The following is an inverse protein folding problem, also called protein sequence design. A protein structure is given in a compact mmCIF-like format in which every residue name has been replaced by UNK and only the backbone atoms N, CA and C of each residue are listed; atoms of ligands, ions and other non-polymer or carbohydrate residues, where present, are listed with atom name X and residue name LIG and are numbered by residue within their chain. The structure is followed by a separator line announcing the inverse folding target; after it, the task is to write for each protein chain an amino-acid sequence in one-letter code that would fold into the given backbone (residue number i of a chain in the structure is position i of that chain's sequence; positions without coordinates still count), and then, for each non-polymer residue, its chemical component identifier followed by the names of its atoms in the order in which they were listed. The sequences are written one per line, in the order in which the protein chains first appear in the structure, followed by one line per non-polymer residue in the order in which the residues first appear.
data_IF_563967884380
#
_entry.id   IF_563967884380
#
_cell.length_a   1.000
_cell.length_b   1.000
_cell.length_c   1.000
_cell.angle_alpha   90.00
_cell.angle_beta   90.00
_cell.angle_gamma   90.00
#
_symmetry.space_group_name_H-M   'P 1'
#
loop_
_entity.id
_entity.type
_entity.pdbx_description
1 polymer ?
#
# COMPACT_ATOMS: atom_id res chain seq x y z
N UNK A 1 -57.24 1.43 -47.35
CA UNK A 1 -58.26 0.81 -46.79
C UNK A 1 -58.99 0.05 -47.85
N UNK A 2 -58.38 -1.27 -48.38
CA UNK A 2 -59.22 -2.02 -49.02
C UNK A 2 -60.14 -2.80 -48.29
N UNK A 3 -61.76 -2.14 -48.16
CA UNK A 3 -62.91 -3.36 -47.59
C UNK A 3 -62.91 -4.58 -48.33
N UNK A 4 -62.39 -5.93 -47.42
CA UNK A 4 -62.65 -7.40 -47.56
C UNK A 4 -64.20 -7.22 -46.78
N UNK A 5 -65.08 -7.86 -48.13
CA UNK A 5 -66.50 -7.99 -47.68
C UNK A 5 -66.65 -9.69 -47.60
N UNK A 6 -66.71 -9.86 -46.49
CA UNK A 6 -67.78 -10.89 -45.79
C UNK A 6 -66.84 -12.48 -46.24
N UNK A 7 -65.58 -13.07 -45.01
CA UNK A 7 -65.46 -14.15 -44.88
C UNK A 7 -66.38 -15.39 -44.45
N UNK A 8 -67.09 -15.63 -45.06
CA UNK A 8 -68.39 -16.90 -44.79
C UNK A 8 -67.96 -17.75 -44.10
N UNK A 9 -68.61 -17.90 -42.58
CA UNK A 9 -69.11 -18.86 -42.08
C UNK A 9 -68.88 -20.22 -42.76
N UNK A 10 -68.19 -20.73 -42.83
CA UNK A 10 -68.49 -22.61 -43.74
C UNK A 10 -67.68 -22.94 -44.14
N UNK A 11 -66.59 -22.12 -44.64
CA UNK A 11 -64.97 -23.02 -45.73
C UNK A 11 -64.23 -23.96 -45.01
N UNK A 12 -64.22 -24.35 -44.07
CA UNK A 12 -63.19 -25.25 -43.25
C UNK A 12 -61.56 -24.62 -43.41
N UNK A 13 -61.88 -23.47 -44.16
CA UNK A 13 -60.82 -22.24 -43.60
C UNK A 13 -59.81 -22.22 -42.30
N UNK A 14 -58.89 -22.83 -41.95
CA UNK A 14 -58.47 -22.22 -40.52
C UNK A 14 -58.00 -20.92 -40.88
N UNK A 15 -58.89 -20.41 -39.95
CA UNK A 15 -58.69 -18.94 -40.13
C UNK A 15 -57.59 -18.08 -39.06
N UNK A 16 -57.34 -19.29 -37.94
CA UNK A 16 -56.48 -19.40 -36.99
C UNK A 16 -55.30 -19.33 -37.63
N UNK A 17 -54.99 -20.57 -38.52
CA UNK A 17 -53.53 -20.64 -39.11
C UNK A 17 -52.87 -19.92 -40.20
N UNK A 18 -53.79 -19.00 -40.82
CA UNK A 18 -53.95 -18.25 -41.31
C UNK A 18 -53.64 -16.99 -40.73
N UNK A 19 -54.33 -16.62 -39.82
CA UNK A 19 -53.69 -15.51 -38.92
C UNK A 19 -52.26 -15.59 -38.22
N UNK A 20 -52.09 -16.98 -37.21
CA UNK A 20 -50.77 -17.26 -37.49
C UNK A 20 -49.23 -17.77 -38.49
N UNK A 21 -49.88 -17.48 -39.44
CA UNK A 21 -49.08 -17.80 -41.01
C UNK A 21 -48.76 -15.86 -41.20
N UNK A 22 -49.98 -15.07 -40.96
CA UNK A 22 -49.50 -13.55 -41.41
C UNK A 22 -48.84 -12.78 -40.29
N UNK A 23 -49.08 -13.84 -38.40
CA UNK A 23 -48.43 -12.86 -37.56
C UNK A 23 -47.01 -13.72 -37.86
N UNK A 24 -46.79 -14.51 -38.38
CA UNK A 24 -45.48 -15.33 -38.45
C UNK A 24 -44.92 -14.62 -39.37
N UNK A 25 -45.29 -14.20 -40.54
CA UNK A 25 -44.53 -13.12 -41.83
C UNK A 25 -44.31 -11.92 -41.01
N UNK A 26 -44.99 -11.40 -40.23
CA UNK A 26 -45.06 -9.98 -40.05
C UNK A 26 -43.72 -10.02 -38.55
N UNK A 27 -43.54 -11.16 -38.02
CA UNK A 27 -42.52 -11.36 -37.17
C UNK A 27 -41.50 -11.39 -38.01
N UNK A 28 -40.93 -12.18 -38.79
CA UNK A 28 -40.14 -12.49 -39.62
C UNK A 28 -39.43 -11.03 -40.15
N UNK A 29 -40.06 -9.83 -40.29
CA UNK A 29 -39.88 -8.59 -40.55
C UNK A 29 -38.63 -7.80 -39.30
N UNK A 30 -38.78 -8.53 -38.16
CA UNK A 30 -38.54 -8.06 -36.44
C UNK A 30 -36.80 -8.97 -36.56
N UNK A 31 -36.86 -10.11 -36.90
CA UNK A 31 -35.66 -10.95 -37.03
C UNK A 31 -34.58 -9.89 -37.37
N UNK A 32 -33.97 -9.74 -38.81
CA UNK A 32 -32.95 -8.88 -38.98
C UNK A 32 -32.91 -7.10 -37.92
N UNK A 33 -34.05 -6.86 -37.39
CA UNK A 33 -33.92 -6.07 -36.11
C UNK A 33 -33.04 -6.59 -35.49
N UNK A 34 -33.27 -7.72 -34.75
CA UNK A 34 -32.80 -8.48 -33.22
C UNK A 34 -31.70 -8.87 -33.39
N UNK A 35 -31.77 -9.62 -35.07
CA UNK A 35 -29.87 -9.75 -35.19
C UNK A 35 -29.22 -8.28 -35.45
N UNK A 36 -29.32 -7.24 -35.88
CA UNK A 36 -28.98 -6.56 -35.51
C UNK A 36 -28.55 -5.89 -34.12
N UNK A 37 -29.83 -5.62 -33.34
CA UNK A 37 -29.35 -5.58 -31.94
C UNK A 37 -28.49 -6.38 -31.09
N UNK A 38 -28.85 -7.96 -31.57
CA UNK A 38 -27.73 -8.47 -30.98
C UNK A 38 -26.59 -8.59 -31.28
N UNK A 39 -25.96 -8.14 -32.80
CA UNK A 39 -24.57 -7.51 -33.06
C UNK A 39 -23.88 -6.08 -32.42
N UNK A 40 -25.13 -5.56 -32.26
CA UNK A 40 -24.47 -4.30 -31.43
C UNK A 40 -23.98 -4.42 -30.16
N UNK A 41 -25.07 -5.02 -29.48
CA UNK A 41 -24.57 -6.03 -28.10
C UNK A 41 -23.70 -6.25 -27.93
N UNK A 42 -23.19 -7.28 -29.10
CA UNK A 42 -21.65 -8.06 -28.75
C UNK A 42 -20.53 -6.74 -29.30
N UNK A 43 -20.56 -6.07 -30.28
CA UNK A 43 -19.77 -4.69 -30.60
C UNK A 43 -19.47 -3.96 -28.64
N UNK A 44 -20.24 -3.66 -28.58
CA UNK A 44 -20.47 -2.75 -27.44
C UNK A 44 -19.79 -3.07 -26.18
N UNK A 45 -20.16 -4.85 -26.37
CA UNK A 45 -18.98 -5.54 -24.88
C UNK A 45 -17.71 -5.37 -25.53
N UNK A 46 -17.41 -5.94 -27.05
CA UNK A 46 -16.59 -5.90 -27.42
C UNK A 46 -15.32 -4.36 -27.01
N UNK A 47 -15.94 -3.26 -26.69
CA UNK A 47 -15.65 -2.28 -27.04
C UNK A 47 -15.60 -2.14 -25.40
N UNK A 48 -15.80 -2.60 -24.59
CA UNK A 48 -16.17 -2.66 -22.82
C UNK A 48 -15.10 -3.16 -22.64
N UNK A 49 -14.17 -4.61 -22.96
CA UNK A 49 -12.97 -5.03 -23.07
C UNK A 49 -11.82 -4.00 -23.83
N UNK A 50 -12.00 -3.38 -24.76
CA UNK A 50 -11.16 -3.26 -25.47
C UNK A 50 -11.17 -1.81 -24.42
N UNK A 51 -11.67 -1.25 -23.95
CA UNK A 51 -11.48 0.08 -22.50
C UNK A 51 -10.61 -0.16 -21.93
N UNK A 52 -11.39 -1.61 -21.81
CA UNK A 52 -10.89 -2.29 -20.17
C UNK A 52 -9.11 -2.46 -20.71
N UNK A 53 -8.61 -2.93 -21.29
CA UNK A 53 -7.30 -3.24 -21.91
C UNK A 53 -6.39 -2.01 -21.96
N UNK A 54 -7.46 -1.11 -22.36
CA UNK A 54 -6.54 0.45 -22.32
C UNK A 54 -6.16 0.93 -21.37
N UNK A 55 -7.00 0.87 -20.70
CA UNK A 55 -7.41 1.30 -19.10
C UNK A 55 -6.23 0.59 -18.23
N UNK A 56 -5.85 -0.46 -18.60
CA UNK A 56 -5.00 -1.23 -17.62
C UNK A 56 -3.61 -1.08 -18.34
N UNK A 57 -3.31 -1.30 -19.38
CA UNK A 57 -2.42 -0.55 -19.98
C UNK A 57 -1.83 1.24 -20.06
N UNK A 58 -2.78 2.16 -19.46
CA UNK A 58 -2.96 3.49 -19.50
C UNK A 58 -2.26 3.70 -17.64
N UNK A 59 -2.75 2.73 -16.99
CA UNK A 59 -2.28 2.49 -15.66
C UNK A 59 -0.60 2.46 -15.56
N UNK A 60 -0.34 1.47 -16.07
CA UNK A 60 1.57 0.93 -16.48
C UNK A 60 1.84 2.21 -16.76
N UNK A 61 1.50 2.74 -17.75
CA UNK A 61 2.32 4.34 -18.01
C UNK A 61 2.55 4.85 -17.10
N UNK A 62 1.10 5.61 -16.21
CA UNK A 62 0.94 6.41 -15.26
C UNK A 62 1.91 6.04 -14.09
N UNK A 63 2.36 4.96 -14.09
CA UNK A 63 3.54 4.57 -13.16
C UNK A 63 4.90 4.57 -13.39
N UNK A 64 4.94 4.71 -14.85
CA UNK A 64 6.43 5.12 -15.26
C UNK A 64 6.60 6.00 -15.40
N UNK A 65 5.76 6.93 -15.83
CA UNK A 65 5.84 8.57 -15.85
C UNK A 65 5.88 9.49 -14.54
N UNK A 66 5.63 8.43 -13.11
CA UNK A 66 6.24 8.97 -12.28
C UNK A 66 7.63 9.46 -11.98
N UNK A 67 7.96 10.81 -11.59
CA UNK A 67 9.57 10.66 -11.27
C UNK A 67 10.01 10.42 -9.53
N UNK A 68 8.79 10.29 -9.25
CA UNK A 68 9.43 10.13 -7.73
C UNK A 68 9.38 8.05 -7.84
N UNK A 69 9.55 7.28 -8.91
CA UNK A 69 10.25 5.91 -8.82
C UNK A 69 11.52 5.82 -9.42
N UNK A 70 11.84 7.07 -10.04
CA UNK A 70 13.50 7.26 -10.43
C UNK A 70 14.01 7.53 -9.40
N UNK A 71 13.67 8.26 -8.59
CA UNK A 71 14.41 8.76 -7.43
C UNK A 71 14.08 8.04 -6.26
N UNK A 72 13.30 7.51 -5.52
CA UNK A 72 12.58 6.21 -4.76
C UNK A 72 14.35 5.28 -4.30
N UNK A 73 14.88 5.75 -3.02
CA UNK A 73 15.73 4.97 -2.28
C UNK A 73 15.27 3.86 -1.92
N UNK A 74 16.11 2.11 -1.56
CA UNK A 74 15.93 1.20 -0.61
C UNK A 74 16.95 1.48 0.16
N UNK A 75 16.48 1.15 1.50
CA UNK A 75 17.60 0.61 2.50
C UNK A 75 17.40 -1.12 2.42
N UNK A 76 19.02 -1.19 2.50
CA UNK A 76 19.19 -2.89 2.67
C UNK A 76 20.19 -3.18 3.33
N UNK A 77 19.46 -4.15 4.68
CA UNK A 77 20.17 -4.33 5.83
C UNK A 77 20.71 -5.70 5.85
N UNK A 78 22.07 -5.38 6.60
CA UNK A 78 22.53 -6.65 6.65
C UNK A 78 22.66 -6.82 7.88
N UNK A 79 22.30 -7.71 8.71
CA UNK A 79 21.52 -8.02 10.29
C UNK A 79 20.73 -8.29 10.42
N UNK A 80 20.22 -8.40 11.79
CA UNK A 80 18.93 -9.04 12.64
C UNK A 80 18.45 -8.05 13.40
N UNK A 81 19.37 -6.60 14.20
CA UNK A 81 18.98 -6.28 15.06
C UNK A 81 18.41 -5.21 14.91
N UNK A 82 18.47 -4.70 13.78
CA UNK A 82 17.20 -3.17 12.64
C UNK A 82 16.40 -3.96 11.66
N UNK A 83 15.58 -3.25 11.26
CA UNK A 83 14.97 -2.80 10.19
C UNK A 83 15.14 -1.45 9.73
N UNK A 84 15.24 -1.09 8.38
CA UNK A 84 15.17 0.28 7.63
C UNK A 84 13.99 0.55 6.60
N UNK A 85 14.27 1.79 6.81
CA UNK A 85 12.84 2.15 5.70
C UNK A 85 13.56 3.49 5.28
N UNK A 86 13.74 3.63 3.93
CA UNK A 86 14.56 4.80 3.37
C UNK A 86 13.10 5.57 2.73
N UNK A 87 13.14 6.80 3.38
CA UNK A 87 12.11 8.25 2.55
C UNK A 87 12.94 8.32 0.95
N UNK A 88 12.33 9.39 0.31
CA UNK A 88 12.67 9.92 -0.81
C UNK A 88 13.71 10.59 -0.63
N UNK A 89 13.77 11.56 0.77
CA UNK A 89 15.04 12.69 0.43
C UNK A 89 16.61 12.05 1.29
N UNK A 90 16.20 10.14 1.59
CA UNK A 90 17.74 9.81 2.98
C UNK A 90 18.51 9.70 1.65
N UNK A 91 19.92 10.12 2.33
CA UNK A 91 20.85 10.29 1.44
C UNK A 91 21.63 8.90 1.63
N UNK A 92 21.88 8.57 -0.22
CA UNK A 92 22.48 7.19 0.10
C UNK A 92 23.97 7.15 0.32
N UNK A 93 24.44 5.61 1.19
CA UNK A 93 25.25 5.61 1.82
C UNK A 93 25.45 4.46 2.68
N UNK A 94 26.55 3.81 3.09
CA UNK A 94 26.58 2.76 4.31
C UNK A 94 26.59 3.33 5.19
N UNK A 95 25.29 2.68 6.30
CA UNK A 95 25.31 2.90 8.04
C UNK A 95 25.75 1.98 8.71
N UNK A 96 26.82 2.24 9.76
CA UNK A 96 27.07 1.05 10.54
C UNK A 96 26.19 1.47 11.87
N UNK A 97 25.66 0.21 12.38
CA UNK A 97 24.13 0.49 13.55
C UNK A 97 24.88 -0.61 14.21
N UNK A 98 24.60 -0.08 15.80
CA UNK A 98 24.90 -1.16 17.37
C UNK A 98 23.83 -0.74 17.46
N UNK A 99 23.06 -1.38 18.03
CA UNK A 99 22.01 -1.64 19.34
C UNK A 99 22.74 -2.24 20.21
N UNK A 100 22.39 -1.56 21.39
CA UNK A 100 23.03 -1.63 22.75
C UNK A 100 21.84 -2.23 23.69
N UNK A 101 20.77 -1.22 23.61
CA UNK A 101 19.69 -1.51 24.58
C UNK A 101 18.26 -1.39 23.68
N UNK A 102 17.51 -2.10 23.59
CA UNK A 102 15.91 -1.63 23.15
C UNK A 102 15.45 -1.08 24.21
N UNK A 103 14.47 0.09 23.59
CA UNK A 103 13.03 0.51 24.14
C UNK A 103 12.53 -0.44 25.06
N UNK A 104 12.42 -0.21 26.53
CA UNK A 104 10.91 -0.98 27.11
C UNK A 104 9.88 -0.31 28.07
N UNK A 105 8.75 -0.68 27.53
CA UNK A 105 7.87 -0.28 28.67
C UNK A 105 8.05 -0.24 30.03
N UNK A 106 7.47 1.20 30.74
CA UNK A 106 7.34 1.08 32.09
C UNK A 106 6.46 -0.22 33.05
N UNK A 107 6.25 -0.85 34.05
CA UNK A 107 5.34 -1.60 34.74
C UNK A 107 5.38 -1.09 36.21
N UNK A 108 4.18 -1.05 36.88
CA UNK A 108 4.19 -0.68 37.85
C UNK A 108 2.80 -1.14 38.71
N UNK A 109 2.85 -2.28 39.71
CA UNK A 109 2.38 -2.99 40.64
C UNK A 109 1.85 -2.66 42.02
N UNK A 110 0.83 -2.15 42.68
CA UNK A 110 0.48 -2.12 43.88
C UNK A 110 1.24 -3.16 44.62
N UNK A 111 1.43 -2.95 46.01
CA UNK A 111 1.56 -4.33 46.83
C UNK A 111 -0.53 -4.70 46.84
N UNK A 112 0.03 -5.65 47.57
CA UNK A 112 -1.53 -6.59 48.10
C UNK A 112 -2.11 -5.50 48.26
N UNK A 113 -3.71 -5.56 48.45
CA UNK A 113 -4.24 -4.69 48.57
C UNK A 113 -5.03 -5.35 50.51
N UNK A 114 -4.59 -4.49 51.23
CA UNK A 114 -5.86 -5.04 52.43
C UNK A 114 -7.30 -5.05 52.43
N UNK A 115 -8.19 -5.93 53.26
CA UNK A 115 -9.34 -5.51 53.18
C UNK A 115 -10.54 -6.03 51.96
N UNK A 116 -9.24 -6.68 50.81
CA UNK A 116 -10.11 -7.36 49.93
C UNK A 116 -10.17 -8.54 49.34
N UNK A 117 -11.15 -9.27 49.50
CA UNK A 117 -11.45 -10.96 49.72
C UNK A 117 -11.73 -11.43 47.84
N UNK A 118 -13.05 -10.42 47.71
CA UNK A 118 -13.21 -11.04 46.08
C UNK A 118 -13.41 -9.54 45.54
N UNK A 119 -13.55 -9.92 44.01
CA UNK A 119 -13.25 -8.52 42.90
C UNK A 119 -14.63 -7.91 43.45
N UNK A 120 -16.03 -8.02 43.55
CA UNK A 120 -16.95 -7.59 43.70
C UNK A 120 -16.62 -6.60 45.42
N UNK A 121 -15.80 -6.68 45.97
CA UNK A 121 -15.92 -5.54 47.32
C UNK A 121 -15.44 -4.15 46.72
N UNK A 122 -16.28 -3.35 47.77
CA UNK A 122 -15.97 -2.14 47.52
C UNK A 122 -14.92 -1.72 47.98
N UNK A 123 -13.83 -1.11 47.03
CA UNK A 123 -13.10 -0.70 47.15
C UNK A 123 -12.87 1.39 47.58
N UNK A 124 -13.56 1.84 46.92
CA UNK A 124 -13.72 3.38 47.11
C UNK A 124 -15.03 3.99 47.49
N UNK A 125 -15.10 4.11 48.52
CA UNK A 125 -16.53 4.43 49.31
C UNK A 125 -17.44 5.82 49.19
N UNK A 126 -16.17 6.86 48.85
CA UNK A 126 -16.57 8.05 48.54
C UNK A 126 -16.24 8.49 47.44
N UNK A 127 -15.67 8.10 46.81
CA UNK A 127 -15.23 8.63 45.35
C UNK A 127 -13.87 9.05 45.58
N UNK A 128 -12.74 10.11 44.18
CA UNK A 128 -11.90 11.28 44.28
C UNK A 128 -11.68 10.95 43.40
N UNK A 129 -10.39 11.69 43.67
CA UNK A 129 -9.19 11.78 42.16
C UNK A 129 -8.00 11.01 42.70
N UNK A 130 -7.46 9.70 41.97
CA UNK A 130 -6.62 9.09 41.84
C UNK A 130 -5.79 9.59 40.81
N UNK A 131 -4.62 10.14 40.93
CA UNK A 131 -3.49 10.62 40.23
C UNK A 131 -2.09 9.52 39.96
N UNK A 132 -2.12 9.20 38.97
CA UNK A 132 -0.93 8.42 37.96
C UNK A 132 0.19 9.21 37.85
N UNK A 133 1.50 9.20 38.98
CA UNK A 133 2.65 9.81 39.05
C UNK A 133 3.87 9.06 37.45
N UNK A 134 4.23 10.10 36.83
CA UNK A 134 5.25 10.00 35.63
C UNK A 134 6.73 10.39 36.34
N UNK A 135 7.16 10.15 37.25
CA UNK A 135 8.27 10.96 37.77
C UNK A 135 9.46 9.86 37.84
N UNK A 136 10.12 9.59 36.73
CA UNK A 136 10.91 8.69 36.24
C UNK A 136 12.30 9.33 37.52
N UNK A 137 12.58 10.40 37.31
CA UNK A 137 13.86 11.39 38.15
C UNK A 137 13.91 11.19 39.74
N UNK A 138 12.88 11.16 40.07
CA UNK A 138 12.37 11.02 41.58
C UNK A 138 12.19 12.58 42.41
N UNK A 139 12.37 13.48 41.46
CA UNK A 139 12.52 15.00 41.71
C UNK A 139 11.43 15.97 41.99
N UNK A 140 10.02 15.38 42.18
CA UNK A 140 8.58 15.93 41.85
C UNK A 140 8.30 16.62 40.65
N UNK A 141 9.35 16.81 39.45
CA UNK A 141 8.57 17.46 38.35
C UNK A 141 8.05 16.70 37.24
N UNK A 142 7.92 15.26 37.68
CA UNK A 142 6.66 14.79 36.26
C UNK A 142 5.26 14.86 36.57
N UNK A 143 5.08 15.14 35.46
CA UNK A 143 3.41 15.12 35.48
C UNK A 143 2.25 14.46 36.21
N UNK A 144 1.45 14.98 36.65
CA UNK A 144 0.51 13.71 37.63
C UNK A 144 -0.71 13.48 36.46
N UNK A 145 -1.29 12.65 35.97
CA UNK A 145 -2.25 12.28 35.13
C UNK A 145 -3.51 11.84 36.24
N UNK A 146 -4.46 12.71 36.38
CA UNK A 146 -6.00 12.53 37.21
C UNK A 146 -6.89 11.27 37.00
N UNK A 147 -7.29 11.22 37.62
CA UNK A 147 -8.12 9.57 37.30
C UNK A 147 -9.31 10.04 38.04
N UNK A 148 -10.88 9.87 37.46
CA UNK A 148 -11.69 10.04 38.64
C UNK A 148 -12.15 9.07 38.82
N UNK A 149 -12.39 8.91 40.16
CA UNK A 149 -13.31 7.26 40.78
C UNK A 149 -13.88 7.31 41.24
N UNK A 150 -15.09 7.10 41.16
CA UNK A 150 -16.92 6.79 41.29
C UNK A 150 -16.97 6.41 42.73
N UNK A 151 -17.60 7.05 43.22
CA UNK A 151 -18.28 6.25 45.02
C UNK A 151 -18.67 4.81 44.76
N UNK A 152 -18.39 4.32 45.34
CA UNK A 152 -19.24 2.47 45.31
C UNK A 152 -17.96 1.79 44.33
N UNK A 153 -16.96 2.45 43.98
CA UNK A 153 -16.52 1.28 42.77
C UNK A 153 -15.18 0.03 43.70
N UNK A 154 -15.90 -1.15 42.74
CA UNK A 154 -14.47 -1.77 42.87
C UNK A 154 -13.06 -2.15 42.27
N UNK A 155 -12.82 -3.21 42.47
CA UNK A 155 -10.90 -3.24 41.71
C UNK A 155 -11.21 -2.97 40.13
N UNK A 156 -12.67 -3.87 39.51
CA UNK A 156 -12.68 -3.38 38.41
C UNK A 156 -13.36 -2.77 37.99
N UNK A 157 -13.91 -1.29 38.78
CA UNK A 157 -14.38 -0.18 38.15
C UNK A 157 -13.40 0.43 38.12
N UNK A 158 -12.17 0.53 39.18
CA UNK A 158 -10.88 1.03 38.96
C UNK A 158 -9.75 1.22 37.82
N UNK A 159 -9.91 -0.17 37.17
CA UNK A 159 -9.06 -0.71 36.01
C UNK A 159 -9.96 -0.42 35.23
N UNK A 160 -11.51 -0.25 34.64
CA UNK A 160 -11.78 0.07 33.95
C UNK A 160 -12.15 1.55 33.52
N UNK A 161 -12.12 2.48 34.72
CA UNK A 161 -12.00 3.93 34.51
C UNK A 161 -10.11 4.26 34.19
N UNK A 162 -9.46 3.29 34.41
CA UNK A 162 -7.80 3.71 34.44
C UNK A 162 -7.88 3.57 32.31
N UNK A 163 -8.57 2.22 32.21
CA UNK A 163 -8.26 1.87 30.93
C UNK A 163 -9.08 3.04 29.76
N UNK A 164 -10.21 3.72 30.37
CA UNK A 164 -11.13 4.62 29.52
C UNK A 164 -10.36 5.84 29.50
N UNK A 165 -9.63 6.45 30.34
CA UNK A 165 -8.91 7.62 29.85
C UNK A 165 -8.19 7.64 28.48
N UNK A 166 -7.30 6.19 28.51
CA UNK A 166 -6.51 6.05 26.74
C UNK A 166 -5.67 7.07 27.09
N UNK A 167 -5.25 7.14 28.32
CA UNK A 167 -3.84 8.37 28.90
C UNK A 167 -2.06 7.76 28.62
N UNK A 168 -2.27 6.38 27.72
CA UNK A 168 -1.02 5.38 27.76
C UNK A 168 -0.71 4.92 28.59
N UNK A 169 -1.55 4.54 29.13
CA UNK A 169 -1.29 3.56 30.68
C UNK A 169 -2.83 2.49 30.28
N UNK A 170 -2.55 1.07 30.59
CA UNK A 170 -3.03 0.12 30.64
C UNK A 170 -3.21 -0.53 31.97
N UNK A 171 -4.13 -0.86 32.86
CA UNK A 171 -4.80 -1.40 33.68
C UNK A 171 -5.15 -2.95 33.81
N UNK A 172 -4.43 -3.44 34.70
CA UNK A 172 -5.04 -5.20 35.07
C UNK A 172 -5.08 -5.31 36.34
N UNK A 173 -5.76 -5.95 36.81
CA UNK A 173 -5.83 -6.81 38.07
C UNK A 173 -4.93 -8.41 38.15
N UNK A 174 -4.40 -8.47 38.80
CA UNK A 174 -3.71 -9.58 39.08
C UNK A 174 -3.64 -10.12 40.54
N UNK A 175 -4.24 -11.30 40.76
CA UNK A 175 -4.30 -12.10 41.21
C UNK A 175 -2.59 -13.22 41.82
N UNK A 176 -2.31 -12.71 42.62
CA UNK A 176 -1.19 -13.47 43.52
C UNK A 176 -0.47 -14.71 44.27
N UNK A 177 -1.79 -15.37 44.07
CA UNK A 177 -2.55 -16.37 44.89
C UNK A 177 -2.94 -16.55 46.21
N UNK A 178 -2.20 -15.16 47.10
CA UNK A 178 -2.87 -15.29 47.71
C UNK A 178 -3.35 -14.14 48.12
N UNK A 179 -3.91 -12.72 47.16
CA UNK A 179 -4.37 -11.55 46.99
C UNK A 179 -4.69 -11.00 45.55
N UNK A 180 -5.09 -10.07 45.95
CA UNK A 180 -4.91 -8.93 44.55
C UNK A 180 -4.40 -7.54 44.65
N UNK A 181 -3.46 -7.33 43.43
CA UNK A 181 -2.60 -6.14 42.72
C UNK A 181 -3.30 -5.40 41.93
N UNK A 182 -3.33 -4.17 41.54
CA UNK A 182 -3.66 -3.15 40.41
C UNK A 182 -1.96 -3.54 40.02
N UNK A 183 -2.20 -3.73 38.61
CA UNK A 183 -1.12 -3.81 37.60
C UNK A 183 -1.03 -2.80 36.57
N UNK A 184 -0.43 -1.65 36.37
CA UNK A 184 -0.26 -0.69 35.50
C UNK A 184 0.93 -1.06 34.09
N UNK A 185 1.15 -0.49 33.24
CA UNK A 185 1.88 -0.70 32.29
C UNK A 185 1.04 -0.13 31.11
N UNK A 186 2.99 0.88 31.23
CA UNK A 186 2.75 2.21 29.86
C UNK A 186 2.39 1.36 28.37
N UNK A 187 1.77 2.31 27.84
CA UNK A 187 1.79 1.13 26.26
C UNK A 187 2.80 2.05 25.50
N UNK A 188 3.39 3.36 26.10
CA UNK A 188 4.64 3.53 25.32
C UNK A 188 5.97 3.57 25.87
N UNK A 189 7.30 2.73 25.47
CA UNK A 189 8.41 2.98 25.64
C UNK A 189 9.27 4.04 25.96
N UNK A 190 10.46 3.71 27.12
CA UNK A 190 11.14 5.03 27.28
C UNK A 190 10.71 5.07 28.85
N UNK A 191 12.00 6.04 29.24
CA UNK A 191 12.22 5.78 30.61
C UNK A 191 11.11 7.19 31.11
N UNK A 192 10.95 7.94 30.15
CA UNK A 192 9.72 9.11 30.72
C UNK A 192 8.42 8.62 30.46
N UNK A 193 8.07 7.39 30.16
CA UNK A 193 6.47 6.96 29.99
C UNK A 193 6.38 6.07 31.27
N UNK A 194 7.50 5.87 31.54
CA UNK A 194 7.29 5.04 32.95
C UNK A 194 6.56 5.48 34.25
N UNK A 195 5.15 4.58 34.94
CA UNK A 195 4.38 5.03 35.92
C UNK A 195 5.38 4.71 36.88
N UNK A 196 5.34 5.53 37.78
CA UNK A 196 6.33 5.62 38.92
C UNK A 196 5.70 5.74 40.68
N UNK A 197 4.31 6.03 40.24
CA UNK A 197 3.58 6.39 41.46
C UNK A 197 2.13 6.40 41.33
N UNK A 198 0.93 5.84 42.72
CA UNK A 198 -0.21 6.27 42.50
C UNK A 198 -0.45 6.76 43.39
N UNK A 199 -0.92 8.19 43.60
CA UNK A 199 -1.65 8.78 44.55
C UNK A 199 -2.65 8.68 45.24
N UNK A 200 -3.11 7.95 46.26
CA UNK A 200 -4.55 7.69 46.30
C UNK A 200 -4.98 9.44 47.57
N UNK A 201 -4.04 10.12 48.07
CA UNK A 201 -4.49 10.64 48.74
C UNK A 201 -5.66 11.65 48.72
N UNK A 202 -6.99 12.11 47.93
CA UNK A 202 -7.85 12.60 46.95
C UNK A 202 -8.83 11.66 47.37
N UNK A 203 -8.48 10.51 47.56
CA UNK A 203 -9.48 9.15 47.02
C UNK A 203 -10.16 8.60 48.82
N UNK A 204 -11.73 8.46 48.75
CA UNK A 204 -12.59 8.07 49.76
C UNK A 204 -12.45 6.70 49.77
N UNK A 205 -10.97 5.75 50.17
CA UNK A 205 -11.57 4.37 50.24
C UNK A 205 -12.17 3.92 51.38
N UNK A 206 -12.63 2.42 51.06
CA UNK A 206 -13.53 1.97 51.74
C UNK A 206 -12.73 1.49 53.66
N UNK A 207 -13.53 1.40 54.37
CA UNK A 207 -12.90 1.16 55.56
C UNK A 207 -12.18 -0.08 55.50
N UNK A 208 -10.71 -0.22 56.40
CA UNK A 208 -9.62 -1.25 56.13
C UNK A 208 -9.37 -1.48 55.05
N UNK A 209 -9.54 -0.72 53.87
CA UNK A 209 -8.85 -1.32 52.25
C UNK A 209 -7.82 -0.22 52.32
N UNK A 210 -6.87 -0.55 52.06
CA UNK A 210 -5.01 0.14 52.10
C UNK A 210 -4.80 0.04 51.17
N UNK A 211 -4.10 0.57 50.23
CA UNK A 211 -2.95 0.88 49.45
C UNK A 211 -1.52 1.30 50.15
N UNK A 212 -0.49 0.12 50.00
CA UNK A 212 0.20 0.43 50.61
C UNK A 212 1.48 0.32 49.41
N UNK A 213 1.51 1.69 49.59
CA UNK A 213 2.50 2.44 48.09
C UNK A 213 4.26 2.43 48.16
N UNK A 214 4.82 1.95 49.53
CA UNK A 214 6.16 2.34 49.86
C UNK A 214 7.26 1.75 50.00
N UNK A 215 6.48 0.15 49.77
CA UNK A 215 8.05 -1.36 50.35
C UNK A 215 7.81 -2.15 49.56
N UNK A 216 7.43 -2.64 48.47
CA UNK A 216 6.61 -3.56 48.10
C UNK A 216 5.75 -3.55 46.44
N UNK A 217 6.06 -2.45 46.24
CA UNK A 217 5.11 -2.16 44.63
C UNK A 217 6.67 -2.48 43.85
N UNK A 218 6.46 -3.56 42.87
CA UNK A 218 7.05 -4.02 41.98
C UNK A 218 6.83 -2.52 40.48
N UNK A 219 8.78 -1.60 40.99
CA UNK A 219 8.22 -1.00 40.28
C UNK A 219 9.66 -1.17 39.03
N UNK A 220 9.11 -1.14 37.35
CA UNK A 220 10.57 -1.91 36.61
C UNK A 220 10.15 -0.61 36.04
N UNK A 221 10.93 0.61 36.03
CA UNK A 221 11.12 1.30 35.25
C UNK A 221 11.44 1.21 33.72
N UNK A 222 11.15 1.73 32.92
CA UNK A 222 11.13 1.27 31.34
C UNK A 222 12.25 2.36 30.80
N UNK A 223 12.92 1.10 30.03
CA UNK A 223 14.25 2.16 29.19
C UNK A 223 14.02 2.43 27.83
N UNK A 224 15.24 3.76 27.33
CA UNK A 224 15.51 3.99 26.30
C UNK A 224 15.79 3.33 25.66
N UNK A 225 15.71 2.82 23.91
CA UNK A 225 16.89 2.64 23.55
C UNK A 225 17.75 3.36 22.99
N UNK A 226 19.25 2.67 23.60
CA UNK A 226 20.36 3.19 23.19
C UNK A 226 20.94 2.46 21.88
N UNK A 227 21.37 3.46 20.75
CA UNK A 227 22.26 2.95 19.33
C UNK A 227 23.53 3.64 19.07
N UNK A 228 24.34 3.28 18.84
CA UNK A 228 24.90 3.74 17.68
C UNK A 228 24.65 3.79 16.31
N UNK A 229 25.31 4.88 15.77
CA UNK A 229 25.01 5.22 13.98
C UNK A 229 26.41 5.65 14.00
N UNK A 230 27.39 5.31 12.99
CA UNK A 230 28.69 5.44 12.60
C UNK A 230 29.29 5.91 13.71
N UNK A 231 28.76 5.64 14.97
CA UNK A 231 29.76 5.87 16.22
C UNK A 231 29.05 7.03 17.06
N UNK A 232 28.17 7.51 16.64
CA UNK A 232 27.09 8.74 17.05
C UNK A 232 26.43 7.81 18.34
N UNK A 233 26.23 8.58 19.33
CA UNK A 233 25.52 7.69 20.04
C UNK A 233 24.14 8.38 20.00
N UNK A 234 22.77 7.81 20.35
CA UNK A 234 21.88 7.98 20.20
C UNK A 234 20.66 7.47 21.01
N UNK A 235 19.88 8.48 21.86
CA UNK A 235 18.87 7.47 22.48
C UNK A 235 17.93 8.21 22.20
N UNK A 236 16.70 7.10 21.92
CA UNK A 236 15.00 6.92 21.68
C UNK A 236 14.35 6.46 22.91
N UNK A 237 13.17 6.95 22.93
CA UNK A 237 12.01 6.71 23.78
C UNK A 237 11.52 5.24 23.47
N UNK A 238 11.66 5.27 21.60
CA UNK A 238 10.97 3.97 21.04
C UNK A 238 11.94 3.27 20.43
N UNK A 239 11.33 2.32 20.08
CA UNK A 239 12.07 1.07 18.61
C UNK A 239 11.92 1.41 18.00
N UNK A 240 10.69 2.87 17.19
CA UNK A 240 10.54 3.20 16.19
C UNK A 240 11.87 4.61 16.66
N UNK A 241 12.81 4.59 15.70
CA UNK A 241 13.59 5.57 15.71
C UNK A 241 13.73 6.04 14.52
N UNK A 242 13.35 7.79 14.45
CA UNK A 242 13.23 8.37 13.86
C UNK A 242 14.43 9.20 13.47
N UNK A 243 14.40 10.27 12.37
CA UNK A 243 15.99 10.92 12.30
C UNK A 243 17.18 11.28 12.80
N UNK A 244 17.25 9.43 13.04
CA UNK A 244 18.46 9.53 13.86
C UNK A 244 19.65 9.34 12.37
N UNK A 245 18.95 9.41 11.08
CA UNK A 245 19.55 9.44 9.58
C UNK A 245 18.80 9.81 9.13
N UNK A 246 19.20 11.37 8.56
CA UNK A 246 17.97 11.83 7.52
C UNK A 246 17.41 10.96 6.69
N UNK A 247 15.53 11.37 7.04
CA UNK A 247 14.81 10.38 6.29
C UNK A 247 15.34 8.71 6.13
N UNK A 248 15.24 8.55 7.45
CA UNK A 248 15.50 6.79 7.10
C UNK A 248 15.02 6.56 8.84
N UNK A 249 13.88 5.86 8.76
CA UNK A 249 13.31 5.14 9.72
C UNK A 249 13.63 3.77 10.45
N UNK A 250 14.13 3.61 11.36
CA UNK A 250 14.95 2.30 11.87
C UNK A 250 14.01 2.00 13.29
N UNK A 251 13.57 0.42 12.80
CA UNK A 251 12.87 -0.45 13.57
C UNK A 251 13.74 -1.45 14.10
N UNK A 252 14.34 -1.28 14.96
CA UNK A 252 14.90 -1.99 16.37
C UNK A 252 14.20 -3.37 16.89
N UNK A 253 15.03 -4.62 16.42
CA UNK A 253 14.99 -5.70 17.11
C UNK A 253 15.09 -6.83 17.74
N UNK A 254 16.67 -6.26 18.14
CA UNK A 254 17.44 -6.90 19.03
C UNK A 254 18.45 -5.83 19.21
N UNK A 255 19.25 -6.54 20.15
CA UNK A 255 20.66 -6.04 20.53
C UNK A 255 21.82 -6.72 19.29
N UNK A 256 22.63 -5.82 19.06
CA UNK A 256 23.65 -6.31 18.11
C UNK A 256 24.05 -5.50 17.02
N UNK A 257 25.02 -5.79 16.14
CA UNK A 257 25.40 -5.13 15.12
C UNK A 257 25.04 -5.50 13.76
N UNK A 258 24.46 -3.78 12.92
CA UNK A 258 23.75 -4.53 11.14
C UNK A 258 24.24 -3.56 10.54
N UNK A 259 24.51 -3.58 9.52
CA UNK A 259 24.96 -2.45 8.45
C UNK A 259 23.73 -2.08 7.27
N UNK A 260 22.89 -0.45 7.20
CA UNK A 260 22.38 -0.56 6.40
C UNK A 260 22.81 0.06 4.80
N UNK A 261 22.72 0.47 4.12
CA UNK A 261 23.11 0.22 2.70
C UNK A 261 21.76 0.81 2.04
N UNK A 262 22.30 2.40 2.10
CA UNK A 262 20.83 3.32 1.31
C UNK A 262 21.51 3.46 -0.01
N UNK A 263 20.40 2.75 -0.90
CA UNK A 263 20.60 3.67 -2.47
C UNK A 263 19.62 3.26 -3.18
N UNK A 264 19.68 3.24 -4.63
CA UNK A 264 18.66 3.65 -5.71
C UNK A 264 17.54 2.57 -5.91
N UNK A 265 16.74 2.58 -5.58
CA UNK A 265 15.51 1.47 -5.71
C UNK A 265 15.52 0.85 -6.92
N UNK A 266 16.47 0.06 -7.11
CA UNK A 266 16.23 -0.59 -8.83
C UNK A 266 15.42 -1.57 -9.12
N UNK A 267 14.93 -2.28 -7.92
CA UNK A 267 14.29 -2.86 -7.41
C UNK A 267 12.11 -2.98 -8.04
N UNK A 268 11.90 -1.77 -7.66
CA UNK A 268 11.08 -0.94 -7.72
C UNK A 268 10.92 -0.61 -9.44
N UNK A 269 12.22 -0.04 -10.07
CA UNK A 269 11.55 0.34 -11.30
C UNK A 269 11.86 -0.52 -12.29
N UNK A 270 12.64 -2.15 -11.82
CA UNK A 270 12.50 -3.26 -12.71
C UNK A 270 10.73 -3.60 -12.43
N UNK A 271 9.89 -3.97 -11.82
CA UNK A 271 8.96 -4.26 -11.30
C UNK A 271 7.86 -3.74 -12.33
N UNK A 272 8.18 -2.03 -12.01
CA UNK A 272 7.42 -1.18 -12.88
C UNK A 272 7.70 -1.35 -14.45
N UNK A 273 8.69 -1.44 -14.81
CA UNK A 273 9.15 -1.86 -16.12
C UNK A 273 8.31 -3.32 -16.85
N UNK A 274 8.55 -4.03 -15.84
CA UNK A 274 8.16 -5.77 -16.39
C UNK A 274 6.32 -5.30 -16.33
N UNK A 275 5.62 -5.14 -15.30
CA UNK A 275 4.29 -4.45 -15.38
C UNK A 275 3.93 -3.71 -16.48
N UNK A 276 4.36 -2.64 -17.39
CA UNK A 276 4.35 -2.02 -18.30
C UNK A 276 4.43 -3.07 -19.30
N UNK A 277 5.20 -3.88 -19.98
CA UNK A 277 5.61 -5.04 -20.84
C UNK A 277 4.63 -5.76 -20.42
N UNK A 278 3.92 -6.48 -19.68
CA UNK A 278 2.81 -6.99 -18.94
C UNK A 278 1.42 -6.50 -19.84
N UNK A 279 0.91 -5.43 -19.22
CA UNK A 279 -0.10 -4.75 -19.66
C UNK A 279 -0.12 -4.19 -21.44
N UNK A 280 1.02 -4.18 -21.44
CA UNK A 280 1.15 -3.72 -23.21
C UNK A 280 0.62 -5.40 -23.59
N UNK A 281 1.60 -6.37 -23.47
CA UNK A 281 1.26 -7.74 -23.94
C UNK A 281 -0.24 -8.25 -24.12
N UNK A 282 -0.62 -7.76 -22.68
CA UNK A 282 -2.06 -7.80 -22.09
C UNK A 282 -3.48 -7.56 -23.30
N UNK A 283 -3.01 -5.95 -23.47
CA UNK A 283 -3.84 -5.29 -24.75
C UNK A 283 -3.61 -5.40 -25.74
N UNK A 284 -2.60 -6.13 -26.51
CA UNK A 284 -2.10 -6.76 -27.48
C UNK A 284 -2.79 -8.41 -27.59
N UNK A 285 -3.04 -9.21 -26.90
CA UNK A 285 -3.82 -9.95 -26.86
C UNK A 285 -5.21 -9.91 -26.85
N UNK A 286 -5.80 -8.76 -26.25
CA UNK A 286 -7.25 -8.18 -26.05
C UNK A 286 -7.25 -8.11 -27.58
N UNK A 287 -6.63 -6.88 -28.35
CA UNK A 287 -7.00 -6.33 -29.68
C UNK A 287 -6.74 -7.34 -30.80
N UNK A 288 -5.34 -8.60 -30.81
CA UNK A 288 -5.27 -9.56 -31.67
C UNK A 288 -6.41 -10.49 -31.61
N UNK A 289 -7.25 -10.72 -29.95
CA UNK A 289 -8.59 -11.85 -30.20
C UNK A 289 -9.89 -11.04 -31.04
N UNK A 290 -9.72 -9.96 -30.22
CA UNK A 290 -11.48 -8.76 -30.91
C UNK A 290 -10.60 -8.07 -32.49
N UNK A 291 -9.78 -8.72 -33.26
CA UNK A 291 -9.65 -8.40 -34.50
C UNK A 291 -9.08 -9.44 -35.26
N UNK A 292 -9.44 -10.96 -34.38
CA UNK A 292 -8.60 -12.11 -35.35
C UNK A 292 -9.32 -12.54 -36.57
N UNK A 293 -9.35 -13.30 -37.34
CA UNK A 293 -9.93 -14.35 -38.22
C UNK A 293 -9.92 -15.73 -37.97
N UNK A 294 -10.33 -16.98 -37.30
CA UNK A 294 -10.10 -17.84 -37.59
C UNK A 294 -10.74 -18.81 -38.37
N UNK A 295 -9.16 -19.36 -39.45
CA UNK A 295 -9.60 -19.76 -40.64
C UNK A 295 -10.38 -20.96 -40.54
N UNK A 296 -9.94 -21.87 -39.54
CA UNK A 296 -10.75 -23.12 -39.69
C UNK A 296 -11.80 -23.46 -38.89
N UNK A 297 -12.81 -22.36 -38.38
CA UNK A 297 -14.26 -21.70 -37.53
C UNK A 297 -14.99 -21.38 -38.55
N UNK A 298 -13.99 -20.52 -39.12
CA UNK A 298 -14.69 -19.31 -40.12
C UNK A 298 -15.29 -18.06 -39.20
N UNK A 299 -14.87 -17.97 -37.88
CA UNK A 299 -15.67 -17.16 -36.83
C UNK A 299 -14.62 -15.92 -37.16
N UNK A 300 -15.01 -14.62 -37.32
CA UNK A 300 -14.66 -13.37 -37.15
C UNK A 300 -14.83 -12.52 -35.59
N UNK A 301 -13.50 -12.26 -35.33
CA UNK A 301 -13.56 -11.53 -34.08
C UNK A 301 -14.78 -10.45 -34.03
N UNK A 302 -15.00 -9.63 -32.82
CA UNK A 302 -16.34 -8.81 -32.75
C UNK A 302 -16.23 -7.47 -33.50
N UNK A 303 -14.54 -6.99 -33.47
CA UNK A 303 -14.21 -5.99 -34.14
C UNK A 303 -13.24 -6.07 -35.02
N UNK A 304 -13.52 -7.51 -35.84
CA UNK A 304 -12.89 -7.51 -37.42
C UNK A 304 -13.13 -6.32 -38.33
N UNK A 305 -12.23 -5.42 -38.64
CA UNK A 305 -12.62 -4.27 -39.93
C UNK A 305 -12.40 -3.00 -39.15
N UNK A 306 -12.74 -3.25 -37.72
CA UNK A 306 -13.33 -2.03 -37.30
C UNK A 306 -11.88 -0.94 -37.71
N UNK A 307 -12.58 -0.15 -37.58
CA UNK A 307 -11.78 1.59 -37.93
C UNK A 307 -11.39 2.06 -36.95
N UNK A 308 -11.89 2.18 -35.71
CA UNK A 308 -11.39 2.55 -33.91
C UNK A 308 -10.46 2.14 -34.08
N UNK A 309 -10.57 0.51 -33.64
CA UNK A 309 -9.19 -0.44 -32.93
C UNK A 309 -8.23 -0.38 -33.74
N UNK A 310 -8.07 -0.18 -35.01
CA UNK A 310 -7.35 -0.20 -35.88
C UNK A 310 -6.33 1.01 -35.70
N UNK A 311 -6.86 2.15 -35.61
CA UNK A 311 -6.43 3.75 -35.10
C UNK A 311 -5.91 3.42 -34.19
N UNK A 312 -6.41 2.80 -32.85
CA UNK A 312 -5.66 2.55 -31.49
C UNK A 312 -4.26 2.01 -31.45
N UNK A 313 -4.17 1.37 -32.16
CA UNK A 313 -3.23 0.30 -32.30
C UNK A 313 -2.05 1.22 -33.42
N UNK A 314 -2.30 1.51 -34.09
CA UNK A 314 -1.70 2.92 -34.92
C UNK A 314 -1.01 3.46 -34.12
N UNK A 315 -1.66 3.97 -33.85
CA UNK A 315 -1.82 5.28 -32.88
C UNK A 315 -0.28 4.72 -31.19
N UNK A 316 -0.37 3.78 -30.73
CA UNK A 316 0.48 3.34 -29.94
C UNK A 316 1.55 2.74 -30.17
N UNK A 317 1.33 1.82 -31.41
CA UNK A 317 2.72 1.84 -32.10
C UNK A 317 3.48 2.71 -32.26
N UNK A 318 2.99 3.81 -32.85
CA UNK A 318 3.83 5.06 -33.21
C UNK A 318 4.31 5.86 -32.31
N UNK A 319 3.51 5.53 -31.15
CA UNK A 319 3.99 6.59 -29.94
C UNK A 319 5.03 5.28 -29.22
N UNK A 320 5.22 4.41 -28.88
CA UNK A 320 5.99 3.64 -28.30
C UNK A 320 7.82 3.54 -29.93
N UNK A 321 7.43 3.18 -30.96
CA UNK A 321 8.61 3.62 -32.06
C UNK A 321 8.86 5.11 -32.15
N UNK A 322 8.37 5.74 -31.49
CA UNK A 322 8.71 7.39 -32.03
C UNK A 322 9.48 7.84 -30.62
N UNK A 323 9.11 7.09 -29.25
CA UNK A 323 10.04 7.45 -27.94
C UNK A 323 11.42 7.08 -27.95
N UNK A 324 11.49 5.55 -28.89
CA UNK A 324 12.75 4.68 -29.37
C UNK A 324 13.88 5.47 -30.09
N UNK A 325 13.52 6.51 -31.33
CA UNK A 325 13.86 7.26 -32.38
C UNK A 325 14.72 8.82 -31.71
N UNK A 326 14.21 9.14 -30.47
CA UNK A 326 14.55 10.39 -30.53
C UNK A 326 15.65 10.15 -29.28
N UNK A 327 15.69 9.06 -28.62
CA UNK A 327 16.73 8.72 -27.79
C UNK A 327 17.88 8.35 -28.77
N UNK A 328 17.64 7.67 -29.38
CA UNK A 328 18.86 7.54 -30.63
C UNK A 328 19.24 8.57 -31.39
N UNK A 329 18.64 9.45 -32.21
CA UNK A 329 19.32 11.01 -32.35
C UNK A 329 20.15 11.80 -32.04
N UNK A 330 19.96 11.57 -30.43
CA UNK A 330 20.69 12.71 -29.38
C UNK A 330 21.74 12.08 -28.99
N UNK A 331 22.25 10.44 -29.40
CA UNK A 331 23.24 10.36 -28.93
C UNK A 331 24.51 10.11 -30.31
N UNK A 332 23.96 10.54 -31.32
CA UNK A 332 25.02 11.41 -32.59
C UNK A 332 25.67 12.50 -32.56
N UNK A 333 25.22 13.24 -31.43
CA UNK A 333 25.73 14.92 -31.50
C UNK A 333 26.82 15.18 -30.18
N UNK A 334 27.36 14.43 -29.82
CA UNK A 334 28.08 14.19 -28.87
C UNK A 334 29.97 13.83 -29.75
N UNK A 335 30.69 15.36 -30.00
CA UNK A 335 31.97 14.77 -31.07
C UNK A 335 33.17 14.66 -29.67
N UNK A 336 33.39 13.67 -28.77
CA UNK A 336 34.41 13.62 -28.67
C UNK A 336 34.82 11.71 -28.02
N UNK A 337 34.20 10.95 -28.60
CA UNK A 337 34.27 9.48 -28.34
C UNK A 337 34.54 8.65 -29.49
N UNK A 338 35.49 9.47 -30.23
CA UNK A 338 35.62 8.37 -31.91
C UNK A 338 37.07 7.49 -31.44
N UNK A 339 37.65 7.46 -30.46
CA UNK A 339 38.61 6.47 -30.53
C UNK A 339 38.48 5.13 -29.89
N UNK A 340 37.51 4.58 -29.35
CA UNK A 340 37.08 3.27 -28.98
C UNK A 340 35.99 2.33 -29.53
N UNK A 341 35.39 2.85 -30.72
CA UNK A 341 33.92 2.23 -30.92
C UNK A 341 34.64 1.15 -31.67
N UNK A 342 35.95 0.72 -32.44
CA UNK A 342 36.12 -0.30 -33.54
C UNK A 342 36.34 -1.60 -32.59
N UNK A 343 35.78 -1.80 -31.57
CA UNK A 343 35.77 -2.70 -31.12
C UNK A 343 34.03 -3.46 -30.34
N UNK A 344 33.16 -2.46 -30.82
CA UNK A 344 32.07 -3.20 -29.78
C UNK A 344 30.98 -3.48 -31.28
N UNK A 345 31.15 -2.97 -32.44
CA UNK A 345 29.83 -3.19 -33.50
C UNK A 345 29.23 -4.38 -33.82
N UNK A 346 29.52 -5.76 -32.76
CA UNK A 346 28.99 -6.89 -33.09
C UNK A 346 28.05 -7.33 -31.86
N UNK A 347 27.68 -6.47 -30.96
CA UNK A 347 26.85 -6.56 -30.08
C UNK A 347 25.53 -5.70 -29.65
N UNK A 348 24.83 -5.29 -30.76
CA UNK A 348 23.78 -4.58 -29.95
C UNK A 348 22.09 -5.38 -30.61
N UNK A 349 21.77 -5.91 -29.82
CA UNK A 349 20.59 -6.87 -30.45
C UNK A 349 19.25 -6.31 -31.04
N UNK A 350 19.16 -5.01 -31.34
CA UNK A 350 17.85 -4.80 -31.97
C UNK A 350 17.58 -4.62 -33.40
N UNK A 351 17.51 -5.86 -34.27
CA UNK A 351 16.89 -5.94 -35.41
C UNK A 351 15.52 -6.27 -35.70
N UNK A 352 14.64 -5.24 -36.13
CA UNK A 352 13.26 -4.82 -36.60
C UNK A 352 13.60 -5.58 -37.66
N UNK A 353 12.35 -6.75 -37.48
CA UNK A 353 12.05 -7.65 -38.63
C UNK A 353 10.79 -7.84 -38.86
N UNK A 354 10.08 -7.14 -40.06
CA UNK A 354 9.06 -7.03 -40.96
C UNK A 354 8.25 -8.71 -40.62
N UNK A 355 7.65 -8.97 -39.57
CA UNK A 355 7.18 -10.53 -39.35
C UNK A 355 5.91 -9.90 -38.18
N UNK A 356 4.96 -10.10 -38.40
CA UNK A 356 3.70 -9.36 -36.90
C UNK A 356 3.55 -10.47 -35.76
N UNK A 357 4.93 -10.49 -35.00
CA UNK A 357 4.89 -11.74 -33.78
C UNK A 357 6.08 -11.05 -32.82
N UNK A 358 6.43 -9.58 -32.88
CA UNK A 358 6.87 -9.31 -31.48
C UNK A 358 6.48 -9.45 -30.10
N UNK A 359 6.99 -10.66 -29.38
CA UNK A 359 6.87 -10.48 -28.08
C UNK A 359 7.83 -9.33 -27.74
N UNK A 360 8.05 -9.18 -26.49
CA UNK A 360 9.04 -7.68 -25.91
C UNK A 360 9.25 -8.95 -24.64
N UNK A 361 10.73 -9.26 -24.65
CA UNK A 361 11.31 -10.08 -23.78
C UNK A 361 12.07 -9.06 -22.93
N UNK A 362 11.30 -9.39 -21.43
CA UNK A 362 11.84 -8.63 -20.11
C UNK A 362 13.23 -8.26 -20.35
N UNK A 363 14.03 -9.93 -20.35
CA UNK A 363 15.54 -9.90 -20.20
C UNK A 363 16.43 -9.63 -21.01
N UNK A 364 15.91 -8.44 -22.31
CA UNK A 364 16.90 -7.93 -22.83
C UNK A 364 16.80 -6.34 -22.50
N UNK A 365 15.77 -6.16 -21.91
CA UNK A 365 15.78 -4.67 -21.01
C UNK A 365 16.41 -4.39 -19.69
N UNK A 366 16.26 -5.42 -18.95
CA UNK A 366 16.99 -5.68 -17.80
C UNK A 366 18.20 -5.24 -17.48
N UNK A 367 19.16 -6.22 -18.73
CA UNK A 367 20.38 -5.51 -19.12
C UNK A 367 21.22 -4.38 -19.70
N UNK A 368 20.08 -3.83 -20.05
CA UNK A 368 20.45 -2.61 -20.50
C UNK A 368 20.06 -1.19 -19.22
N UNK A 369 19.59 -1.16 -18.71
CA UNK A 369 18.79 -0.67 -17.08
C UNK A 369 19.92 -0.36 -16.16
N UNK A 370 20.63 -2.02 -16.04
CA UNK A 370 21.96 -2.20 -15.18
C UNK A 370 23.45 -1.20 -15.31
N UNK A 371 23.01 -0.91 -17.45
CA UNK A 371 24.52 -0.72 -17.44
C UNK A 371 24.72 0.94 -17.57
N UNK A 372 23.79 1.81 -17.33
CA UNK A 372 23.92 3.02 -17.46
C UNK A 372 22.55 4.23 -16.99
N UNK A 373 22.84 4.09 -15.64
CA UNK A 373 21.56 4.45 -14.61
C UNK A 373 21.56 6.34 -15.05
N UNK A 374 22.42 6.93 -15.21
CA UNK A 374 22.63 8.71 -15.67
C UNK A 374 21.86 8.56 -16.90
N UNK A 375 21.57 7.60 -17.98
CA UNK A 375 21.18 7.92 -19.26
C UNK A 375 19.44 7.89 -19.01
N UNK A 376 18.73 7.31 -17.97
CA UNK A 376 17.48 6.91 -18.40
C UNK A 376 16.91 8.27 -17.58
N UNK A 377 17.99 9.13 -16.70
CA UNK A 377 16.71 10.46 -16.53
C UNK A 377 16.47 11.31 -17.91
N UNK A 378 16.28 11.55 -19.00
CA UNK A 378 16.38 12.41 -19.92
C UNK A 378 15.54 11.94 -21.29
N UNK A 379 14.42 11.15 -21.61
CA UNK A 379 13.54 11.23 -22.43
C UNK A 379 12.64 11.35 -22.29
N UNK A 380 11.87 11.28 -20.80
CA UNK A 380 10.91 11.41 -20.21
C UNK A 380 9.84 12.79 -20.31
N UNK A 381 11.39 13.82 -19.98
CA UNK A 381 11.18 15.21 -19.47
C UNK A 381 11.20 15.60 -20.51
N UNK A 382 11.09 15.92 -21.61
CA UNK A 382 10.95 16.74 -22.73
C UNK A 382 9.64 16.76 -24.12
N UNK A 383 8.55 16.04 -23.39
CA UNK A 383 7.40 15.69 -24.34
C UNK A 383 6.45 17.25 -24.02
N UNK A 384 6.43 17.88 -22.82
CA UNK A 384 5.40 19.13 -22.37
C UNK A 384 5.60 20.00 -22.85
N UNK A 385 6.38 21.03 -23.90
CA UNK A 385 5.62 22.21 -24.42
C UNK A 385 5.71 22.27 -25.60
N UNK A 386 4.53 23.28 -25.81
CA UNK A 386 4.12 23.91 -27.31
C UNK A 386 3.12 23.33 -28.29
N UNK A 387 2.28 23.24 -27.88
CA UNK A 387 1.23 24.43 -28.68
C UNK A 387 -0.50 24.22 -28.52
N UNK A 388 -0.75 25.31 -28.29
CA UNK A 388 -2.16 25.48 -27.55
C UNK A 388 -3.35 25.63 -29.04
N UNK A 389 -4.22 24.65 -28.52
CA UNK A 389 -4.99 24.40 -30.03
C UNK A 389 -6.17 25.62 -29.68
N UNK A 390 -6.42 26.42 -30.54
CA UNK A 390 -7.12 27.93 -30.96
C UNK A 390 -8.64 27.29 -31.97
N UNK A 391 -9.27 27.47 -31.56
CA UNK A 391 -10.67 27.59 -32.36
C UNK A 391 -11.02 26.63 -33.67
#
# INVERSE_FOLDING_TARGET
MASISSLGIGSGLDLNGLLDQLNDAERGKLEPIEQQIESQQVQLSAYGELQGALSGFQGAVSALDDPSLFQSLSADVSGEAVQAAAGPDASPGRYDVEVQTLASAGSYATARLEGIETLDDVVVSGGGELRLQFDPAGDGSGPDLPINIAADSTLADIRDAINAEQAGVSASIVNDGEGYRLALMSTETGKEASITGMDWGDVALADGVGFSDTATAVDNIGKDAQLTVNGIDITSASNQVEGAIQDVTLSLTQEGSSTINVERDTRAVREAVTGFVEAYNSFKATTGELSAFNSETGQAGELLGDSALRTVESRLRADLAGGVGQAAARRAHLPCWQTWVSRCSSTAPWRWTRTGSTWWSARTWTRWANSSPATAKRPVWQASSTRPWGS
#
